data_IF_022521622926
#
_entry.id   IF_022521622926
#
_cell.length_a   1.000
_cell.length_b   1.000
_cell.length_c   1.000
_cell.angle_alpha   90.00
_cell.angle_beta   90.00
_cell.angle_gamma   90.00
#
_symmetry.space_group_name_H-M   'P 1'
#
loop_
_entity.id
_entity.type
_entity.pdbx_description
1 polymer ?
#
# COMPACT_ATOMS: atom_id res chain seq x y z
N UNK A 1 -16.07 3.13 3.94
CA UNK A 1 -16.21 4.01 4.94
C UNK A 1 -14.97 4.92 5.73
N UNK A 2 -15.05 6.13 6.43
CA UNK A 2 -13.77 6.60 6.47
C UNK A 2 -13.18 6.44 7.73
N UNK A 3 -12.22 6.80 8.38
CA UNK A 3 -11.75 6.60 9.60
C UNK A 3 -10.88 5.63 9.26
N UNK A 4 -10.66 4.91 8.22
CA UNK A 4 -9.81 3.22 8.42
C UNK A 4 -8.37 4.03 8.30
N UNK A 5 -7.50 3.41 8.92
CA UNK A 5 -6.03 3.16 9.11
C UNK A 5 -5.36 3.00 7.71
N UNK A 6 -4.37 3.69 7.23
CA UNK A 6 -3.69 3.13 5.58
C UNK A 6 -2.22 3.71 6.06
N UNK A 7 -1.45 2.37 5.87
CA UNK A 7 0.30 2.63 5.90
C UNK A 7 0.14 2.93 4.87
N UNK A 8 1.45 4.22 4.46
CA UNK A 8 1.94 4.39 3.44
C UNK A 8 3.63 4.15 3.30
N UNK A 9 4.03 3.33 2.54
CA UNK A 9 5.23 2.72 2.52
C UNK A 9 6.09 3.32 0.96
N UNK A 10 6.58 4.08 1.19
CA UNK A 10 7.36 5.12 0.14
C UNK A 10 8.03 6.25 0.40
N UNK A 11 9.33 5.94 0.03
CA UNK A 11 10.68 6.86 0.58
C UNK A 11 10.84 8.14 -0.13
N UNK A 12 10.00 8.67 -1.27
CA UNK A 12 10.02 9.41 -1.93
C UNK A 12 8.85 10.76 -1.04
N UNK A 13 9.09 11.66 -0.57
CA UNK A 13 8.51 12.57 0.40
C UNK A 13 7.42 13.26 -0.48
N UNK A 14 7.86 13.88 -1.87
CA UNK A 14 6.79 13.84 -2.49
C UNK A 14 5.14 13.08 -3.09
N UNK A 15 6.00 12.01 -3.15
CA UNK A 15 5.16 11.24 -3.54
C UNK A 15 4.21 10.44 -2.41
N UNK A 16 4.71 10.72 -0.85
CA UNK A 16 4.42 10.09 0.20
C UNK A 16 3.31 11.63 0.53
N UNK A 17 3.04 12.45 0.22
CA UNK A 17 2.71 13.70 1.11
C UNK A 17 1.74 13.80 0.14
N UNK A 18 1.62 13.74 -1.44
CA UNK A 18 0.66 12.98 -1.88
C UNK A 18 -0.58 12.71 -1.57
N UNK A 19 -0.14 11.38 -1.45
CA UNK A 19 -0.74 10.23 -0.87
C UNK A 19 -1.86 10.45 0.59
N UNK A 20 -1.07 11.12 1.18
CA UNK A 20 -1.24 11.35 2.63
C UNK A 20 -2.25 12.06 2.60
N UNK A 21 -2.33 13.23 1.42
CA UNK A 21 -3.32 14.63 1.58
C UNK A 21 -4.49 14.28 0.87
N UNK A 22 -4.52 12.91 -0.11
CA UNK A 22 -5.16 12.84 -0.65
C UNK A 22 -6.11 11.69 -0.19
N UNK A 23 -5.65 10.79 0.61
CA UNK A 23 -6.56 10.46 1.65
C UNK A 23 -6.99 10.70 2.47
N UNK A 24 -6.44 11.80 3.67
CA UNK A 24 -6.84 12.45 4.33
C UNK A 24 -8.17 13.23 3.98
N UNK A 25 -8.25 13.83 3.17
CA UNK A 25 -9.18 14.66 2.28
C UNK A 25 -10.59 13.70 2.49
N UNK A 26 -10.46 12.20 2.06
CA UNK A 26 -11.78 11.89 2.17
C UNK A 26 -12.09 10.90 3.02
N UNK A 27 -11.35 11.50 4.52
CA UNK A 27 -11.34 11.02 5.79
C UNK A 27 -11.00 9.96 6.42
N UNK A 28 -9.86 9.24 5.51
CA UNK A 28 -8.94 8.28 5.89
C UNK A 28 -8.00 8.57 7.08
N UNK A 29 -7.53 7.66 7.67
CA UNK A 29 -6.29 8.00 8.71
C UNK A 29 -4.78 7.57 7.91
N UNK A 30 -4.08 8.51 8.16
CA UNK A 30 -2.78 7.79 7.97
C UNK A 30 -1.17 7.65 8.57
N UNK A 31 -0.81 6.71 8.18
CA UNK A 31 0.90 6.23 9.32
C UNK A 31 1.53 6.14 8.09
N UNK A 32 3.12 6.86 8.07
CA UNK A 32 4.06 6.68 7.05
C UNK A 32 5.20 6.35 7.27
N UNK A 33 6.16 5.35 6.43
CA UNK A 33 7.36 5.23 6.31
C UNK A 33 7.79 5.04 5.27
N UNK A 34 9.41 4.77 5.65
CA UNK A 34 10.31 6.02 4.30
C UNK A 34 11.00 4.03 4.00
N UNK A 35 10.80 3.60 4.57
CA UNK A 35 11.61 1.57 4.26
C UNK A 35 10.28 0.63 4.71
N UNK A 36 10.72 -0.37 3.63
CA UNK A 36 9.84 -1.75 4.25
C UNK A 36 9.96 -2.07 5.10
N UNK A 37 11.40 -1.91 5.82
CA UNK A 37 11.62 -2.44 7.31
C UNK A 37 10.73 -1.73 8.39
N UNK A 38 10.91 -0.39 8.44
CA UNK A 38 9.68 -0.01 9.19
C UNK A 38 8.17 -0.19 9.08
N UNK A 39 7.68 -0.17 7.56
CA UNK A 39 6.48 -0.64 7.01
C UNK A 39 5.95 -1.81 8.21
N UNK A 40 6.84 -2.57 8.17
CA UNK A 40 6.33 -4.10 8.39
C UNK A 40 6.48 -4.01 9.92
N UNK A 41 7.35 -3.74 10.79
CA UNK A 41 7.23 -3.21 12.01
C UNK A 41 5.68 -2.39 12.44
N UNK A 42 5.71 -1.27 11.83
CA UNK A 42 4.18 -0.68 12.16
C UNK A 42 3.13 -1.28 11.60
N UNK A 43 3.15 -2.34 10.67
CA UNK A 43 1.79 -3.13 10.16
C UNK A 43 1.39 -3.97 11.13
N UNK A 44 2.46 -4.32 12.05
CA UNK A 44 2.45 -5.18 13.28
C UNK A 44 1.95 -4.54 14.43
N UNK A 45 2.35 -3.23 14.80
CA UNK A 45 2.23 -2.30 15.55
C UNK A 45 0.51 -1.48 15.49
N UNK A 46 0.45 -1.49 14.69
CA UNK A 46 -0.85 -0.60 14.56
C UNK A 46 -1.91 -1.11 13.36
N UNK A 47 -2.10 -2.17 12.91
CA UNK A 47 -2.99 -3.17 12.12
C UNK A 47 -3.57 -2.31 11.27
N UNK A 48 -2.47 -1.74 10.38
CA UNK A 48 -3.70 -1.01 9.19
C UNK A 48 -4.80 -1.75 8.79
N UNK A 49 -5.27 -1.09 8.21
CA UNK A 49 -6.74 -1.68 7.12
C UNK A 49 -6.34 -1.76 5.47
N UNK A 50 -5.38 -0.92 5.34
CA UNK A 50 -4.44 -1.29 3.83
C UNK A 50 -3.00 -0.90 4.28
N UNK A 51 -2.35 -1.19 3.41
CA UNK A 51 -1.07 -0.51 3.00
C UNK A 51 -0.53 -0.46 1.80
N UNK A 52 -0.17 0.45 1.76
CA UNK A 52 0.29 1.55 -0.11
C UNK A 52 1.52 0.72 0.05
N UNK A 53 1.77 0.33 -0.95
CA UNK A 53 3.47 -0.43 -1.12
C UNK A 53 3.95 -0.08 -2.23
N UNK A 54 5.01 0.95 -2.05
CA UNK A 54 6.12 1.07 -3.14
C UNK A 54 7.10 -0.29 -3.30
N UNK A 55 6.92 -0.65 -4.89
CA UNK A 55 7.72 -1.77 -5.65
C UNK A 55 9.28 -1.35 -5.20
N UNK A 56 9.34 -0.53 -5.65
CA UNK A 56 10.89 0.08 -5.81
C UNK A 56 11.37 1.15 -4.17
N UNK A 57 11.94 0.06 -3.38
CA UNK A 57 12.68 0.62 -2.27
C UNK A 57 13.68 0.43 -2.43
N UNK A 58 14.56 1.13 -1.20
CA UNK A 58 15.81 1.11 -0.51
C UNK A 58 15.64 0.09 0.18
N UNK A 59 16.98 -0.76 -0.08
CA UNK A 59 16.91 -2.21 1.10
C UNK A 59 16.12 -3.40 0.85
N UNK A 60 15.07 -3.83 1.17
CA UNK A 60 14.28 -5.12 0.86
C UNK A 60 13.44 -3.98 -0.06
N UNK A 61 12.58 -4.59 -1.23
CA UNK A 61 11.82 -4.24 -2.02
C UNK A 61 10.77 -4.49 -1.56
N UNK A 62 9.26 -3.58 -2.21
CA UNK A 62 7.55 -3.96 -2.10
C UNK A 62 7.16 -5.28 -1.90
N UNK A 63 7.81 -6.29 -3.05
CA UNK A 63 7.47 -7.71 -3.53
C UNK A 63 8.24 -8.22 -2.45
N UNK A 64 9.23 -8.56 -1.68
CA UNK A 64 9.82 -8.75 -0.76
C UNK A 64 9.02 -8.35 0.98
N UNK A 65 8.69 -7.37 0.77
CA UNK A 65 8.29 -7.21 2.07
C UNK A 65 6.67 -7.77 2.21
N UNK A 66 5.80 -7.91 1.07
CA UNK A 66 4.97 -8.34 0.62
C UNK A 66 4.71 -10.05 1.66
N UNK A 67 5.80 -10.59 1.17
CA UNK A 67 6.39 -12.40 1.03
C UNK A 67 6.20 -11.78 2.86
N UNK A 68 6.56 -11.01 3.68
CA UNK A 68 6.85 -11.26 4.88
C UNK A 68 5.39 -11.17 5.48
N UNK A 69 5.14 -9.77 5.10
CA UNK A 69 3.46 -9.96 5.59
C UNK A 69 2.33 -11.19 5.26
N UNK A 70 2.41 -11.83 4.27
CA UNK A 70 2.02 -12.59 3.73
C UNK A 70 2.21 -14.32 5.05
N UNK A 71 3.44 -14.06 5.86
CA UNK A 71 4.04 -15.47 6.05
C UNK A 71 3.83 -14.80 7.88
N UNK A 72 3.30 -13.93 8.51
CA UNK A 72 3.06 -13.77 9.45
C UNK A 72 1.80 -13.47 9.92
N UNK A 73 1.18 -14.49 10.59
CA UNK A 73 0.02 -14.58 11.06
C UNK A 73 -0.83 -12.95 11.36
N UNK A 74 -0.19 -12.29 11.87
CA UNK A 74 -0.81 -11.28 12.47
C UNK A 74 -1.11 -10.01 11.39
N UNK A 75 -0.51 -9.79 9.88
CA UNK A 75 -0.45 -9.64 9.12
C UNK A 75 -0.42 -9.73 7.84
N UNK A 76 -0.95 -11.27 7.67
CA UNK A 76 -1.33 -12.18 6.22
C UNK A 76 -2.62 -11.95 5.78
N UNK A 77 -3.41 -10.86 6.23
CA UNK A 77 -4.53 -10.85 5.99
C UNK A 77 -5.64 -9.39 5.88
N UNK A 78 -4.06 -8.60 6.10
CA UNK A 78 -3.88 -7.23 5.69
C UNK A 78 -3.79 -6.76 4.02
N UNK A 79 -4.95 -6.36 3.38
CA UNK A 79 -4.83 -5.85 2.11
C UNK A 79 -3.21 -5.19 1.47
N UNK A 80 -3.47 -5.00 0.81
CA UNK A 80 -1.89 -4.44 0.04
C UNK A 80 -1.95 -4.01 -1.61
N UNK A 81 -1.81 -2.50 -1.80
CA UNK A 81 -1.69 -2.27 -2.91
C UNK A 81 -0.46 -1.63 -2.95
N UNK A 82 -0.29 -2.29 -4.60
CA UNK A 82 1.14 -2.09 -5.15
C UNK A 82 1.17 -0.88 -6.27
N UNK A 83 2.33 -0.33 -5.44
CA UNK A 83 2.48 0.69 -6.49
C UNK A 83 3.49 0.85 -6.80
N UNK A 84 3.92 1.68 -8.08
CA UNK A 84 5.18 1.19 -8.95
C UNK A 84 5.33 2.41 -10.20
N UNK A 85 6.68 2.72 -10.48
CA UNK A 85 7.13 3.67 -11.12
C UNK A 85 7.44 2.80 -12.60
N UNK A 86 7.41 1.42 -12.48
CA UNK A 86 7.85 0.83 -13.49
C UNK A 86 6.95 -0.37 -14.47
N UNK A 87 5.96 0.63 -14.68
CA UNK A 87 4.53 -0.35 -15.10
C UNK A 87 4.87 -1.57 -15.87
N UNK A 88 5.95 -1.41 -16.67
CA UNK A 88 6.30 -2.30 -18.10
C UNK A 88 6.88 -3.25 -17.19
N UNK A 89 7.65 -3.25 -16.64
CA UNK A 89 7.99 -4.53 -15.56
C UNK A 89 7.15 -5.38 -14.64
N UNK A 90 6.76 -3.95 -13.98
CA UNK A 90 6.00 -4.60 -12.72
C UNK A 90 4.46 -4.09 -13.34
N UNK A 91 3.88 -5.20 -14.17
CA UNK A 91 2.37 -5.00 -14.82
C UNK A 91 1.03 -5.18 -13.80
N UNK A 92 0.35 -4.69 -13.47
CA UNK A 92 -1.04 -5.05 -12.70
C UNK A 92 -1.09 -6.58 -12.54
N UNK A 93 -0.67 -7.87 -13.56
CA UNK A 93 -1.22 -8.95 -13.84
C UNK A 93 -0.39 -9.68 -12.98
N UNK A 94 1.10 -9.15 -13.42
CA UNK A 94 2.31 -9.81 -12.41
C UNK A 94 2.22 -9.46 -10.82
N UNK A 95 1.94 -8.18 -10.66
CA UNK A 95 1.82 -7.82 -9.13
C UNK A 95 0.77 -8.71 -8.38
N UNK A 96 -0.51 -8.53 -9.13
CA UNK A 96 -1.81 -9.73 -8.67
C UNK A 96 -1.46 -11.07 -8.56
N UNK A 97 -0.94 -11.47 -9.24
CA UNK A 97 0.20 -12.61 -9.11
C UNK A 97 1.18 -13.18 -8.11
N UNK A 98 1.54 -11.83 -7.76
CA UNK A 98 2.60 -12.13 -6.55
C UNK A 98 1.49 -12.29 -4.63
N UNK A 99 0.49 -11.47 -5.38
CA UNK A 99 -0.25 -11.66 -3.76
C UNK A 99 -0.15 -9.90 -3.58
N UNK A 100 -0.52 -9.09 -4.15
CA UNK A 100 -1.21 -7.98 -4.02
C UNK A 100 -2.33 -7.94 -4.38
N UNK A 101 -3.25 -7.13 -3.30
CA UNK A 101 -4.73 -6.85 -3.59
C UNK A 101 -5.28 -5.82 -4.33
N UNK A 102 -4.15 -5.09 -4.55
CA UNK A 102 -4.35 -3.93 -6.02
C UNK A 102 -3.14 -3.10 -6.63
N UNK A 103 -3.56 -2.56 -7.24
CA UNK A 103 -2.22 -1.61 -8.44
C UNK A 103 -2.43 -0.80 -8.69
N UNK A 104 -1.62 0.31 -8.44
CA UNK A 104 -1.37 1.63 -9.16
C UNK A 104 -0.19 1.97 -9.68
N UNK A 105 0.19 2.55 -11.34
CA UNK A 105 1.52 3.01 -11.70
C UNK A 105 1.60 4.14 -11.16
N UNK A 106 2.15 5.16 -10.84
CA UNK A 106 2.91 6.29 -11.19
C UNK A 106 3.23 6.79 -12.42
N UNK A 107 2.52 8.53 -12.89
CA UNK A 107 2.45 9.00 -11.50
C UNK A 107 0.94 8.88 -11.15
N UNK A 108 0.21 9.03 -10.07
CA UNK A 108 -0.40 8.52 -9.48
C UNK A 108 -1.68 9.57 -9.87
N UNK A 109 -3.25 8.76 -10.58
CA UNK A 109 -3.99 9.31 -10.69
C UNK A 109 -4.87 9.62 -10.09
N UNK A 110 -5.61 10.88 -9.55
CA UNK A 110 -6.49 10.69 -7.82
C UNK A 110 -7.38 9.89 -7.89
N UNK A 111 -7.97 10.47 -8.86
CA UNK A 111 -9.55 9.51 -9.37
C UNK A 111 -9.72 8.11 -9.03
N UNK A 112 -8.29 7.57 -10.04
CA UNK A 112 -8.51 6.03 -10.09
C UNK A 112 -7.31 5.76 -8.71
N UNK A 113 -7.10 6.07 -8.24
CA UNK A 113 -5.99 5.96 -7.05
C UNK A 113 -7.35 5.44 -5.69
N UNK A 114 -8.19 6.85 -5.68
CA UNK A 114 -8.89 6.56 -4.68
C UNK A 114 -10.37 5.19 -5.02
N UNK A 115 -10.49 5.39 -5.83
CA UNK A 115 -11.37 3.94 -6.72
C UNK A 115 -10.56 2.66 -6.08
N UNK A 116 -8.93 2.82 -6.25
CA UNK A 116 -8.96 1.03 -6.16
C UNK A 116 -8.49 1.09 -4.44
N UNK A 117 -8.26 2.70 -3.74
CA UNK A 117 -8.58 1.77 -2.27
C UNK A 117 -9.36 1.86 -1.56
N UNK A 118 -11.03 2.51 -2.56
CA UNK A 118 -12.02 1.77 -1.93
C UNK A 118 -12.41 0.69 -2.17
N UNK A 119 -11.97 0.41 -3.36
CA UNK A 119 -12.49 -1.10 -3.77
C UNK A 119 -12.32 -2.06 -3.19
N UNK A 120 -10.87 -1.96 -2.86
CA UNK A 120 -9.70 -3.35 -1.97
C UNK A 120 -10.18 -3.18 -0.40
N UNK A 121 -10.45 -1.70 0.02
CA UNK A 121 -11.31 -2.17 1.42
C UNK A 121 -12.57 -2.66 1.57
N UNK A 122 -13.33 -2.28 0.63
CA UNK A 122 -14.82 -3.49 0.39
C UNK A 122 -14.65 -4.26 0.29
N UNK A 123 -13.81 -4.96 -0.76
CA UNK A 123 -13.47 -6.42 -0.58
C UNK A 123 -13.19 -7.12 0.70
N UNK A 124 -12.74 -6.68 1.26
CA UNK A 124 -11.74 -7.22 2.73
C UNK A 124 -12.93 -6.92 3.63
N UNK A 125 -13.75 -6.82 3.84
CA UNK A 125 -15.05 -6.13 5.09
C UNK A 125 -16.10 -7.30 5.02
N UNK A 126 -16.06 -7.99 4.11
CA UNK A 126 -17.23 -9.12 3.86
C UNK A 126 -16.82 -10.00 4.94
#
# INVERSE_FOLDING_TARGET
MAGELILIVEDNEKNRKLVRDVLQVKGYKTIESETAEEGLKLATEKYPSLILMDIQLPGIDGITALKHLRTDPETKTIPVIAITASAMTNTRQAMLAEGFDGYQSKPISVKDFLEEVHSVLATKVS
#
